data_IF_776373766285
#
_entry.id   IF_776373766285
#
_cell.length_a   1.000
_cell.length_b   1.000
_cell.length_c   1.000
_cell.angle_alpha   90.00
_cell.angle_beta   90.00
_cell.angle_gamma   90.00
#
_symmetry.space_group_name_H-M   'P 1'
#
loop_
_entity.id
_entity.type
_entity.pdbx_description
1 polymer ?
#
# COMPACT_ATOMS: atom_id res chain seq x y z
N UNK A 1 19.01 72.32 -48.87
CA UNK A 1 18.80 70.55 -50.25
C UNK A 1 19.00 69.17 -49.02
N UNK A 2 18.40 68.41 -49.44
CA UNK A 2 17.70 67.12 -48.39
C UNK A 2 18.53 66.24 -48.08
N UNK A 3 18.60 65.70 -46.80
CA UNK A 3 18.11 63.93 -46.39
C UNK A 3 17.54 63.52 -45.52
N UNK A 4 16.32 63.18 -46.08
CA UNK A 4 15.96 62.57 -44.82
C UNK A 4 16.65 61.33 -44.27
N UNK A 5 15.88 61.38 -42.64
CA UNK A 5 16.48 60.38 -42.58
C UNK A 5 15.22 59.54 -41.15
N UNK A 6 14.17 58.93 -41.81
CA UNK A 6 13.51 58.21 -40.29
C UNK A 6 14.45 56.93 -39.59
N UNK A 7 14.40 57.34 -38.44
CA UNK A 7 14.47 56.44 -37.69
C UNK A 7 13.31 55.77 -36.86
N UNK A 8 13.18 54.66 -36.92
CA UNK A 8 11.84 53.80 -35.98
C UNK A 8 11.91 54.03 -34.44
N UNK A 9 11.31 53.87 -34.03
CA UNK A 9 10.59 53.95 -32.71
C UNK A 9 10.79 52.40 -32.65
N UNK A 10 11.42 51.79 -31.26
CA UNK A 10 11.56 51.15 -31.18
C UNK A 10 10.13 50.73 -29.93
N UNK A 11 9.46 49.72 -30.89
CA UNK A 11 8.30 49.10 -30.50
C UNK A 11 9.33 48.04 -29.69
N UNK A 12 9.22 48.25 -28.50
CA UNK A 12 9.42 47.14 -27.06
C UNK A 12 8.43 45.76 -27.70
N UNK A 13 9.22 44.84 -27.86
CA UNK A 13 8.45 43.15 -28.22
C UNK A 13 8.41 42.53 -26.78
N UNK A 14 6.95 42.13 -26.47
CA UNK A 14 6.81 41.51 -25.04
C UNK A 14 7.46 40.27 -25.35
N UNK A 15 8.14 40.06 -24.22
CA UNK A 15 9.24 38.97 -23.48
C UNK A 15 8.19 37.81 -23.18
N UNK A 16 8.03 36.78 -24.36
CA UNK A 16 6.95 35.15 -24.31
C UNK A 16 7.89 34.69 -22.80
N UNK A 17 6.79 35.13 -21.89
CA UNK A 17 7.25 34.10 -20.77
C UNK A 17 7.12 32.60 -21.18
N UNK A 18 8.77 31.98 -21.42
CA UNK A 18 8.98 30.69 -21.42
C UNK A 18 8.26 30.31 -20.93
N UNK A 19 6.77 29.52 -20.81
CA UNK A 19 6.32 28.27 -20.05
C UNK A 19 7.35 27.28 -20.41
N UNK A 20 7.91 26.80 -18.97
CA UNK A 20 8.78 25.83 -18.87
C UNK A 20 8.15 24.73 -19.63
N UNK A 21 8.57 23.77 -20.72
CA UNK A 21 7.73 22.40 -21.05
C UNK A 21 7.24 21.52 -19.72
N UNK A 22 5.97 21.87 -19.49
CA UNK A 22 5.58 20.86 -18.62
C UNK A 22 6.20 19.10 -18.38
N UNK A 23 7.03 18.84 -19.36
CA UNK A 23 7.96 17.63 -19.52
C UNK A 23 9.34 17.93 -18.05
N UNK A 24 9.86 19.10 -18.16
CA UNK A 24 10.90 19.41 -17.13
C UNK A 24 10.04 19.60 -14.92
N UNK A 25 9.12 19.51 -15.18
CA UNK A 25 8.41 19.38 -13.84
C UNK A 25 7.95 18.13 -13.86
N UNK A 26 7.44 17.29 -14.65
CA UNK A 26 7.28 15.78 -14.28
C UNK A 26 8.67 14.48 -14.22
N UNK A 27 10.31 15.39 -14.42
CA UNK A 27 11.69 14.81 -13.99
C UNK A 27 11.89 14.96 -12.76
N UNK A 28 11.32 16.45 -11.88
CA UNK A 28 12.10 16.95 -10.87
C UNK A 28 11.46 16.32 -9.71
N UNK A 29 9.98 15.67 -9.85
CA UNK A 29 9.23 15.28 -8.75
C UNK A 29 9.40 13.49 -8.75
N UNK A 30 10.18 13.04 -9.72
CA UNK A 30 10.16 11.63 -9.63
C UNK A 30 11.35 10.78 -8.75
N UNK A 31 10.95 10.03 -7.89
CA UNK A 31 12.02 9.73 -6.59
C UNK A 31 13.56 9.39 -7.26
N UNK A 32 14.45 9.59 -6.78
CA UNK A 32 15.89 9.00 -6.97
C UNK A 32 16.23 7.55 -7.17
N UNK A 33 17.23 7.30 -7.59
CA UNK A 33 17.56 5.69 -7.50
C UNK A 33 17.72 4.86 -6.42
N UNK A 34 18.33 6.11 -5.32
CA UNK A 34 18.12 5.32 -3.87
C UNK A 34 17.00 5.41 -3.18
N UNK A 35 16.00 6.56 -3.30
CA UNK A 35 14.96 6.44 -2.81
C UNK A 35 13.86 4.94 -3.17
N UNK A 36 14.23 4.94 -4.47
CA UNK A 36 13.38 3.95 -5.50
C UNK A 36 13.90 2.55 -4.75
N UNK A 37 15.00 1.70 -4.67
CA UNK A 37 15.74 0.98 -4.37
C UNK A 37 15.29 0.72 -2.53
N UNK A 38 15.16 1.84 -1.99
CA UNK A 38 14.64 2.37 -0.56
C UNK A 38 13.24 1.71 -0.24
N UNK A 39 12.55 1.76 -1.35
CA UNK A 39 11.06 1.77 -1.83
C UNK A 39 10.75 -0.14 -1.85
N UNK A 40 11.70 -0.03 -2.95
CA UNK A 40 11.48 -1.68 -2.85
C UNK A 40 12.16 -2.45 -2.28
N UNK A 41 13.19 -2.31 -1.33
CA UNK A 41 13.40 -3.12 0.16
C UNK A 41 11.95 -3.19 1.16
N UNK A 42 11.84 -1.68 1.16
CA UNK A 42 10.63 -1.61 2.09
C UNK A 42 9.24 -2.61 1.64
N UNK A 43 9.28 -2.44 0.33
CA UNK A 43 7.56 -3.32 -0.05
C UNK A 43 8.17 -4.76 -0.14
N UNK A 44 9.47 -5.49 -0.48
CA UNK A 44 9.79 -6.72 -0.05
C UNK A 44 9.70 -7.24 1.33
N UNK A 45 10.00 -6.40 2.36
CA UNK A 45 9.76 -6.14 3.92
C UNK A 45 8.49 -6.31 4.29
N UNK A 46 7.65 -5.34 4.24
CA UNK A 46 6.17 -5.27 4.22
C UNK A 46 5.58 -6.17 3.72
N UNK A 47 5.47 -6.61 2.68
CA UNK A 47 4.86 -8.02 1.99
C UNK A 47 4.93 -9.42 2.00
N UNK A 48 6.24 -9.63 3.16
CA UNK A 48 7.13 -10.69 2.76
C UNK A 48 7.67 -11.32 1.47
N UNK A 49 7.08 -11.24 0.50
CA UNK A 49 7.43 -11.27 -1.42
C UNK A 49 6.88 -10.39 -2.11
N UNK A 50 7.40 -10.11 -3.15
CA UNK A 50 6.96 -9.43 -4.01
C UNK A 50 7.35 -9.33 -5.43
N UNK A 51 6.40 -9.46 -6.54
CA UNK A 51 6.38 -9.90 -7.94
C UNK A 51 7.71 -8.74 -8.27
N UNK A 52 8.97 -9.31 -9.01
CA UNK A 52 10.45 -8.39 -9.60
C UNK A 52 9.52 -7.79 -10.60
N UNK A 53 8.05 -7.92 -11.49
CA UNK A 53 7.60 -7.22 -12.42
C UNK A 53 6.79 -5.86 -11.84
N UNK A 54 6.25 -6.51 -10.29
CA UNK A 54 5.59 -5.62 -9.42
C UNK A 54 6.34 -4.24 -8.87
N UNK A 55 7.60 -4.40 -8.67
CA UNK A 55 8.85 -3.73 -8.52
C UNK A 55 9.20 -2.31 -9.30
N UNK A 56 9.14 -3.03 -10.98
CA UNK A 56 9.46 -2.54 -12.07
C UNK A 56 8.61 -1.42 -12.32
N UNK A 57 6.75 -1.39 -12.14
CA UNK A 57 5.76 -1.08 -12.47
C UNK A 57 5.64 -0.10 -11.42
N UNK A 58 5.29 -0.80 -10.02
CA UNK A 58 5.20 0.48 -8.81
C UNK A 58 6.19 1.50 -8.56
N UNK A 59 7.88 0.38 -8.44
CA UNK A 59 9.18 1.73 -8.15
C UNK A 59 9.60 2.16 -9.04
N UNK A 60 9.58 2.21 -10.17
CA UNK A 60 10.37 2.12 -11.25
C UNK A 60 9.83 2.67 -12.51
N UNK A 61 8.81 2.78 -12.60
CA UNK A 61 7.61 3.37 -13.49
C UNK A 61 7.50 2.89 -15.12
N UNK A 62 7.76 1.44 -14.61
CA UNK A 62 8.19 0.43 -15.94
C UNK A 62 9.65 0.65 -16.24
N UNK A 63 10.52 1.43 -15.73
CA UNK A 63 11.77 1.37 -16.13
C UNK A 63 12.68 -0.38 -15.76
N UNK A 64 12.54 -1.30 -16.64
CA UNK A 64 13.00 -2.22 -16.36
C UNK A 64 14.31 -2.14 -16.46
N UNK A 65 15.38 -1.62 -16.78
CA UNK A 65 16.49 -1.73 -16.99
C UNK A 65 17.31 -1.00 -15.45
N UNK A 66 16.47 -0.06 -15.37
CA UNK A 66 17.48 0.75 -13.72
C UNK A 66 16.31 0.24 -12.66
N UNK A 67 15.20 -0.71 -12.98
CA UNK A 67 15.09 -1.42 -11.86
C UNK A 67 15.92 -2.59 -11.72
N UNK A 68 16.37 -3.17 -12.75
CA UNK A 68 17.22 -4.77 -12.56
C UNK A 68 18.51 -4.37 -12.32
N UNK A 69 19.08 -3.09 -12.74
CA UNK A 69 20.27 -2.57 -12.44
C UNK A 69 20.61 -2.66 -10.94
N UNK A 70 19.63 -2.26 -10.13
CA UNK A 70 18.87 -1.81 -8.74
C UNK A 70 18.60 -2.80 -7.56
N UNK A 71 18.06 -4.07 -8.31
CA UNK A 71 17.30 -4.83 -7.82
C UNK A 71 18.82 -5.81 -7.52
N UNK A 72 19.48 -6.18 -8.55
CA UNK A 72 20.79 -7.01 -8.54
C UNK A 72 22.14 -6.14 -8.23
N UNK A 73 22.18 -5.07 -7.71
CA UNK A 73 22.91 -4.58 -6.76
C UNK A 73 22.68 -4.72 -5.32
N UNK A 74 21.24 -4.74 -4.56
CA UNK A 74 20.93 -5.07 -3.67
C UNK A 74 20.95 -6.27 -3.51
N UNK A 75 20.77 -7.33 -3.98
CA UNK A 75 21.05 -8.56 -4.14
C UNK A 75 22.32 -9.23 -4.06
N UNK A 76 23.12 -8.22 -4.57
CA UNK A 76 24.51 -8.59 -4.31
C UNK A 76 25.10 -8.30 -2.79
N UNK A 77 24.45 -7.10 -2.54
CA UNK A 77 24.56 -6.40 -1.59
C UNK A 77 24.05 -7.26 0.11
N UNK A 78 23.34 -8.34 -0.57
CA UNK A 78 22.85 -8.83 0.19
C UNK A 78 21.63 -8.72 1.17
N UNK A 79 20.97 -7.58 0.64
CA UNK A 79 19.48 -6.62 0.97
C UNK A 79 18.55 -7.67 1.13
N UNK A 80 18.27 -8.14 -0.53
CA UNK A 80 17.49 -8.76 -0.66
C UNK A 80 17.80 -9.86 -1.40
N UNK A 81 16.75 -10.70 -1.66
CA UNK A 81 17.18 -12.18 -2.76
C UNK A 81 15.91 -12.43 -3.29
N UNK A 82 16.25 -12.60 -4.94
CA UNK A 82 15.55 -12.99 -6.38
C UNK A 82 15.76 -14.62 -6.30
N UNK A 83 14.32 -14.78 -6.80
CA UNK A 83 14.51 -16.34 -6.83
C UNK A 83 13.63 -16.68 -8.32
N UNK A 84 13.15 -17.54 -8.61
CA UNK A 84 12.21 -17.89 -9.37
C UNK A 84 11.22 -18.62 -8.69
N UNK A 85 9.93 -18.24 -8.85
CA UNK A 85 8.37 -18.86 -8.52
C UNK A 85 7.42 -19.26 -9.69
N UNK A 86 6.41 -19.83 -9.43
CA UNK A 86 5.25 -20.70 -10.48
C UNK A 86 4.25 -20.23 -10.04
N UNK A 87 3.29 -19.03 -10.78
CA UNK A 87 2.53 -18.42 -10.89
C UNK A 87 1.32 -20.06 -10.92
N UNK A 88 0.10 -19.13 -10.74
CA UNK A 88 -1.19 -20.35 -10.49
C UNK A 88 -1.13 -20.70 -11.98
N UNK A 89 -1.16 -20.57 -13.18
CA UNK A 89 -1.29 -21.80 -14.52
C UNK A 89 -0.17 -21.97 -14.89
N UNK A 90 1.26 -22.31 -14.04
CA UNK A 90 2.64 -23.02 -14.08
C UNK A 90 3.45 -22.13 -14.75
N UNK A 91 2.90 -20.51 -14.98
CA UNK A 91 4.17 -19.93 -15.55
C UNK A 91 5.09 -19.59 -14.67
N UNK A 92 6.75 -19.57 -15.11
CA UNK A 92 7.20 -19.17 -13.74
C UNK A 92 7.47 -17.17 -14.23
N UNK A 93 7.87 -16.78 -12.88
CA UNK A 93 8.22 -15.50 -12.67
C UNK A 93 9.17 -15.23 -11.60
N UNK A 94 9.71 -14.07 -11.51
CA UNK A 94 10.75 -13.58 -10.54
C UNK A 94 9.89 -12.87 -9.28
N UNK A 95 10.42 -12.78 -8.11
CA UNK A 95 10.04 -12.42 -6.81
C UNK A 95 11.43 -12.36 -6.01
N UNK A 96 11.07 -10.53 -5.35
CA UNK A 96 12.15 -10.71 -4.38
C UNK A 96 11.84 -10.78 -2.99
N UNK A 97 12.42 -11.03 -2.12
CA UNK A 97 12.16 -10.94 -0.87
C UNK A 97 13.39 -10.52 0.37
N UNK A 98 12.78 -9.85 1.11
CA UNK A 98 13.89 -9.44 1.86
C UNK A 98 14.74 -10.45 2.64
N UNK A 99 16.34 -9.92 2.68
CA UNK A 99 16.81 -10.79 3.85
C UNK A 99 17.58 -10.64 4.94
N UNK A 100 17.77 -11.40 6.02
CA UNK A 100 17.93 -10.45 7.61
C UNK A 100 18.72 -9.48 7.39
N UNK A 101 19.78 -8.99 6.51
CA UNK A 101 20.61 -8.07 6.57
C UNK A 101 19.99 -6.81 6.07
N UNK A 102 18.75 -7.19 5.36
CA UNK A 102 18.06 -6.32 4.78
C UNK A 102 17.02 -5.60 5.84
N UNK A 103 16.76 -6.44 6.53
CA UNK A 103 15.67 -6.48 7.82
C UNK A 103 16.09 -5.62 8.61
N UNK A 104 17.56 -5.87 9.19
CA UNK A 104 18.19 -5.18 10.29
C UNK A 104 18.72 -3.59 9.44
N UNK A 105 18.62 -3.73 8.07
CA UNK A 105 18.82 -2.19 7.66
C UNK A 105 17.78 -1.60 8.03
N UNK A 106 16.39 -1.77 7.61
CA UNK A 106 15.22 -1.18 7.34
C UNK A 106 14.57 -0.95 8.84
N UNK A 107 14.86 -2.00 9.45
CA UNK A 107 14.80 -1.63 11.25
C UNK A 107 15.77 -0.62 11.87
N UNK A 108 16.97 -0.64 11.13
CA UNK A 108 17.39 0.42 11.57
C UNK A 108 17.40 2.38 11.53
N UNK A 109 16.47 2.00 10.86
CA UNK A 109 15.36 3.41 10.26
C UNK A 109 14.16 3.67 11.00
N UNK A 110 14.32 2.68 11.69
CA UNK A 110 12.98 3.22 13.08
C UNK A 110 11.28 2.75 11.96
N UNK A 111 10.47 2.97 13.30
CA UNK A 111 8.81 3.31 12.47
C UNK A 111 8.29 2.01 13.60
N UNK A 112 7.21 1.80 13.36
CA UNK A 112 6.39 0.82 13.65
C UNK A 112 6.04 -0.23 12.81
N UNK A 113 6.58 -0.66 11.27
CA UNK A 113 6.48 -1.47 10.47
C UNK A 113 7.46 -2.61 10.90
N UNK A 114 6.32 -3.49 10.63
CA UNK A 114 7.27 -5.03 10.68
C UNK A 114 8.01 -5.48 9.52
N UNK A 115 8.96 -5.53 9.50
CA UNK A 115 9.68 -6.05 8.36
C UNK A 115 9.69 -7.97 8.14
N UNK A 116 9.38 -8.27 7.23
CA UNK A 116 9.63 -9.44 7.38
C UNK A 116 10.45 -9.88 6.40
N UNK A 117 11.32 -11.22 6.52
CA UNK A 117 11.93 -12.35 5.76
C UNK A 117 11.21 -12.80 4.63
N UNK A 118 11.40 -12.46 3.50
CA UNK A 118 11.20 -14.09 2.73
C UNK A 118 11.56 -14.86 2.48
N UNK A 119 10.99 -16.05 2.77
CA UNK A 119 10.86 -17.60 3.27
C UNK A 119 10.43 -17.92 1.24
N UNK A 120 11.19 -17.84 0.07
CA UNK A 120 10.65 -17.99 -1.06
C UNK A 120 10.29 -19.23 -1.02
N UNK A 121 8.80 -19.45 -0.78
CA UNK A 121 8.19 -20.65 -1.09
C UNK A 121 6.81 -20.04 -2.18
N UNK A 122 7.50 -21.03 -3.38
CA UNK A 122 7.14 -21.15 -4.64
C UNK A 122 5.22 -21.14 -4.60
N UNK A 123 4.66 -21.65 -3.56
CA UNK A 123 3.10 -21.69 -3.75
C UNK A 123 2.21 -20.92 -3.09
N UNK A 124 3.42 -19.72 -2.08
CA UNK A 124 2.67 -18.87 -1.47
C UNK A 124 3.20 -17.52 -2.51
N UNK A 125 4.10 -17.69 -3.03
CA UNK A 125 4.54 -16.70 -3.46
C UNK A 125 3.66 -15.82 -4.32
N UNK A 126 2.86 -16.74 -5.26
CA UNK A 126 1.72 -15.95 -6.19
C UNK A 126 0.83 -15.63 -5.46
N UNK A 127 0.31 -15.96 -4.05
CA UNK A 127 -0.48 -15.37 -3.07
C UNK A 127 -0.22 -14.18 -2.95
N UNK A 128 1.20 -14.35 -2.19
CA UNK A 128 1.75 -12.74 -1.56
C UNK A 128 1.84 -11.73 -2.61
N UNK A 129 2.21 -12.04 -3.98
CA UNK A 129 2.64 -11.19 -4.98
C UNK A 129 1.08 -10.19 -5.50
N UNK A 130 0.06 -11.08 -5.34
CA UNK A 130 -1.04 -10.54 -5.60
C UNK A 130 -1.60 -9.96 -4.43
N UNK A 131 -1.71 -10.19 -3.21
CA UNK A 131 -1.48 -8.70 -2.20
C UNK A 131 -1.06 -8.15 -2.13
N UNK A 132 0.38 -8.20 -2.54
CA UNK A 132 0.63 -6.52 -2.57
C UNK A 132 0.15 -5.99 -4.04
N UNK A 133 -0.08 -6.74 -5.18
CA UNK A 133 -0.66 -5.79 -5.73
C UNK A 133 -2.01 -4.91 -5.36
N UNK A 134 -2.17 -5.86 -5.12
CA UNK A 134 -3.96 -5.52 -4.19
C UNK A 134 -3.81 -4.06 -3.34
N UNK A 135 -2.95 -4.75 -2.73
CA UNK A 135 -2.42 -3.67 -1.09
C UNK A 135 -1.60 -2.02 -2.26
N UNK A 136 -1.05 -2.05 -2.93
CA UNK A 136 -0.26 -1.19 -3.43
C UNK A 136 -1.52 0.07 -4.46
N UNK A 137 -2.49 -1.05 -5.01
CA UNK A 137 -4.10 -0.33 -5.52
C UNK A 137 -4.36 0.52 -4.38
N UNK A 138 -4.72 0.60 -3.39
CA UNK A 138 -4.89 1.17 -2.14
C UNK A 138 -4.40 2.11 -1.68
N UNK A 139 -2.92 1.76 -1.68
CA UNK A 139 -2.20 2.77 -0.91
C UNK A 139 -1.79 4.20 -1.91
N UNK A 140 -2.03 3.65 -3.64
CA UNK A 140 -2.23 4.81 -4.26
C UNK A 140 -3.72 5.61 -3.97
N UNK A 141 -4.43 5.01 -3.94
CA UNK A 141 -5.76 5.86 -3.47
C UNK A 141 -5.87 6.57 -2.19
N UNK A 142 -5.29 5.93 -0.90
CA UNK A 142 -4.81 6.54 0.25
C UNK A 142 -3.98 8.13 -0.21
N UNK A 143 -3.42 7.65 -1.32
CA UNK A 143 -1.97 8.66 -1.53
C UNK A 143 -2.43 10.15 -2.18
N UNK A 144 -3.99 9.59 -3.20
CA UNK A 144 -4.40 10.45 -4.13
C UNK A 144 -5.46 11.20 -3.50
N UNK A 145 -6.18 10.40 -2.30
CA UNK A 145 -6.79 11.47 -1.24
C UNK A 145 -6.18 12.03 -0.15
N UNK A 146 -4.95 11.82 -0.40
CA UNK A 146 -3.86 13.01 0.62
C UNK A 146 -3.78 12.34 1.63
N UNK A 147 -4.35 11.20 2.20
CA UNK A 147 -3.48 10.43 3.52
C UNK A 147 -2.02 9.81 3.64
N UNK A 148 -1.29 9.23 4.32
CA UNK A 148 -0.37 8.93 4.18
C UNK A 148 -0.17 7.12 5.09
N UNK A 149 0.17 6.02 4.43
CA UNK A 149 0.46 4.99 5.09
C UNK A 149 1.31 5.30 5.52
N UNK A 150 1.06 4.51 7.28
CA UNK A 150 2.12 4.39 8.15
C UNK A 150 2.42 2.91 8.61
N UNK A 151 1.66 2.17 8.14
CA UNK A 151 2.02 1.01 8.18
C UNK A 151 0.92 -0.29 7.36
N UNK A 152 2.04 -1.11 6.81
CA UNK A 152 1.12 -2.47 6.20
C UNK A 152 1.19 -3.79 7.70
N UNK A 153 0.25 -4.28 7.28
CA UNK A 153 0.19 -5.78 8.57
C UNK A 153 -0.17 -6.88 7.76
N UNK A 154 0.47 -8.35 7.61
CA UNK A 154 -0.07 -9.37 7.34
C UNK A 154 -0.66 -10.09 8.06
N UNK A 155 -1.44 -11.11 7.46
CA UNK A 155 -2.45 -12.23 7.96
C UNK A 155 -1.62 -12.47 9.21
N UNK A 156 -0.06 -13.18 8.99
CA UNK A 156 0.85 -13.87 9.54
C UNK A 156 0.71 -12.68 11.21
N UNK A 157 0.84 -11.67 10.83
CA UNK A 157 0.76 -10.50 12.06
C UNK A 157 0.14 -10.91 13.04
N UNK A 158 -1.35 -10.52 12.51
CA UNK A 158 -2.52 -10.95 13.27
C UNK A 158 -2.55 -12.43 14.42
N UNK A 159 -2.42 -13.47 13.62
CA UNK A 159 -2.41 -14.78 13.72
C UNK A 159 -1.28 -15.15 14.62
N UNK A 160 -0.25 -14.21 14.83
CA UNK A 160 0.89 -14.33 15.66
C UNK A 160 0.37 -13.70 17.20
N UNK A 161 -0.18 -12.54 17.50
CA UNK A 161 -0.71 -11.72 17.92
C UNK A 161 -1.91 -12.24 18.81
N UNK A 162 -2.57 -13.06 18.07
CA UNK A 162 -3.73 -13.71 18.50
C UNK A 162 -3.33 -15.17 19.27
N UNK A 163 -2.62 -15.71 18.79
CA UNK A 163 -1.95 -17.50 19.35
C UNK A 163 -1.34 -17.01 20.09
N UNK A 164 -0.36 -16.00 20.38
CA UNK A 164 0.60 -15.81 21.87
C UNK A 164 -0.61 -15.72 22.85
N UNK A 165 -1.30 -14.61 22.48
CA UNK A 165 -2.42 -14.45 23.40
C UNK A 165 -3.24 -15.00 24.70
N UNK A 166 -4.08 -15.57 23.12
CA UNK A 166 -4.64 -17.01 23.75
C UNK A 166 -4.14 -17.66 24.23
N UNK A 167 -3.21 -18.50 23.57
CA UNK A 167 -2.65 -19.67 24.99
C UNK A 167 -2.11 -18.97 26.25
N UNK A 168 -1.53 -17.71 26.51
CA UNK A 168 -0.98 -17.51 27.42
C UNK A 168 -2.62 -17.55 28.26
N UNK A 169 -3.58 -16.56 28.04
CA UNK A 169 -4.94 -17.10 28.60
C UNK A 169 -5.44 -17.93 28.86
N UNK A 170 -5.13 -19.38 27.84
CA UNK A 170 -5.01 -20.61 28.34
C UNK A 170 -4.47 -21.39 29.63
N UNK A 171 -3.76 -20.85 29.56
CA UNK A 171 -2.35 -21.16 30.04
C UNK A 171 -2.90 -20.84 31.45
N UNK A 172 -3.20 -19.54 31.86
CA UNK A 172 -3.34 -18.69 33.30
C UNK A 172 -4.59 -19.33 33.57
N UNK A 173 -5.87 -19.56 32.72
CA UNK A 173 -7.00 -19.51 33.59
C UNK A 173 -7.78 -20.76 32.82
N UNK A 174 -7.05 -21.06 31.87
CA UNK A 174 -8.36 -22.33 30.85
C UNK A 174 -8.91 -21.67 30.37
N UNK A 175 -10.14 -22.58 29.36
CA UNK A 175 -10.63 -22.47 28.23
C UNK A 175 -11.47 -21.30 28.26
N UNK A 176 -11.97 -20.68 29.65
CA UNK A 176 -12.70 -20.03 29.37
C UNK A 176 -12.52 -18.42 29.32
N UNK A 177 -10.61 -18.44 29.77
CA UNK A 177 -10.69 -17.56 29.83
C UNK A 177 -9.84 -17.30 28.66
N UNK A 178 -9.66 -18.19 28.02
CA UNK A 178 -8.96 -18.18 26.52
C UNK A 178 -9.75 -17.67 25.21
N UNK A 179 -11.37 -17.65 25.69
CA UNK A 179 -12.67 -17.70 24.78
C UNK A 179 -12.29 -15.88 25.17
N UNK A 180 -12.96 -15.68 26.69
CA UNK A 180 -13.04 -14.28 26.43
C UNK A 180 -11.69 -13.29 26.22
N UNK A 181 -10.39 -13.48 26.37
CA UNK A 181 -9.16 -13.02 25.64
C UNK A 181 -9.24 -13.36 23.87
N UNK A 182 -9.88 -14.06 23.29
CA UNK A 182 -10.32 -13.88 22.32
C UNK A 182 -11.25 -12.92 21.59
N UNK A 183 -12.42 -12.85 22.33
CA UNK A 183 -13.48 -11.85 22.52
C UNK A 183 -12.87 -10.43 21.98
N UNK A 184 -12.34 -10.28 23.30
CA UNK A 184 -11.09 -9.08 23.17
C UNK A 184 -10.55 -8.66 22.43
N UNK A 185 -9.32 -9.65 21.84
CA UNK A 185 -8.75 -9.23 20.83
C UNK A 185 -9.31 -9.42 19.47
N UNK A 186 -10.42 -9.90 19.10
CA UNK A 186 -11.37 -9.71 18.01
C UNK A 186 -11.82 -7.78 18.25
N UNK A 187 -12.22 -7.23 19.44
CA UNK A 187 -12.22 -5.55 19.46
C UNK A 187 -11.61 -5.11 18.99
N UNK A 188 -10.02 -5.43 20.08
CA UNK A 188 -9.02 -4.74 19.92
C UNK A 188 -7.84 -4.91 18.48
N UNK A 189 -8.02 -5.94 17.68
CA UNK A 189 -7.36 -5.77 16.45
C UNK A 189 -8.61 -5.38 15.57
N UNK A 190 -9.67 -5.29 15.42
CA UNK A 190 -11.10 -5.11 14.60
C UNK A 190 -11.20 -6.01 14.11
N UNK A 191 -10.58 -7.48 14.18
CA UNK A 191 -11.28 -8.84 13.49
C UNK A 191 -12.34 -9.00 13.79
N UNK A 192 -13.12 -9.86 12.50
CA UNK A 192 -14.18 -9.99 13.10
C UNK A 192 -14.23 -12.04 13.85
N UNK A 193 -14.68 -12.33 14.26
CA UNK A 193 -15.46 -13.59 15.18
C UNK A 193 -16.64 -14.20 14.40
N UNK A 194 -16.31 -15.58 13.71
CA UNK A 194 -17.66 -16.41 13.39
C UNK A 194 -17.21 -17.76 14.34
N UNK A 195 -18.27 -18.33 14.42
CA UNK A 195 -18.28 -19.97 14.96
C UNK A 195 -16.87 -20.02 15.88
N UNK A 196 -16.30 -19.05 16.40
CA UNK A 196 -15.28 -19.01 17.56
C UNK A 196 -13.83 -19.23 16.54
N UNK A 197 -14.25 -18.44 15.29
CA UNK A 197 -12.90 -18.83 14.39
C UNK A 197 -12.48 -17.15 14.22
N UNK A 198 -11.17 -16.59 14.16
CA UNK A 198 -11.08 -15.34 13.72
C UNK A 198 -10.74 -15.49 12.24
N UNK A 199 -11.31 -14.38 11.83
CA UNK A 199 -11.28 -14.25 9.89
C UNK A 199 -9.82 -12.91 10.49
N UNK A 200 -8.91 -13.20 9.80
CA UNK A 200 -7.54 -12.72 9.55
C UNK A 200 -7.72 -12.19 7.87
N UNK A 201 -8.00 -10.95 7.42
CA UNK A 201 -7.50 -10.53 6.20
C UNK A 201 -5.92 -10.96 5.73
N UNK A 202 -5.73 -10.89 4.67
CA UNK A 202 -4.65 -11.10 3.75
C UNK A 202 -3.16 -10.00 4.29
N UNK A 203 -4.11 -8.98 3.97
CA UNK A 203 -3.03 -7.36 4.48
C UNK A 203 -3.90 -6.33 5.26
N UNK A 204 -3.85 -5.62 5.76
CA UNK A 204 -4.50 -4.61 6.68
C UNK A 204 -3.40 -3.40 6.53
N UNK A 205 -3.66 -2.24 5.57
CA UNK A 205 -3.09 -0.92 5.32
C UNK A 205 -3.50 0.12 6.80
N UNK A 206 -2.86 0.44 7.44
CA UNK A 206 -3.16 1.42 8.52
C UNK A 206 -2.80 2.52 7.78
N UNK A 207 -3.27 3.62 7.47
CA UNK A 207 -2.94 4.97 6.99
C UNK A 207 -3.28 6.23 8.24
N UNK A 208 -2.98 7.12 7.79
CA UNK A 208 -3.64 8.69 8.26
C UNK A 208 -4.04 9.17 7.27
N UNK A 209 -5.44 9.84 7.56
CA UNK A 209 -5.95 10.89 6.27
C UNK A 209 -5.39 11.88 6.32
N UNK A 210 -5.71 13.05 5.24
CA UNK A 210 -5.38 14.61 4.95
C UNK A 210 -6.22 15.28 6.35
N UNK A 211 -6.70 14.91 7.32
CA UNK A 211 -7.46 15.46 8.32
C UNK A 211 -6.99 15.20 9.41
N UNK A 212 -5.13 14.13 9.34
CA UNK A 212 -4.72 13.41 10.56
C UNK A 212 -5.36 12.38 10.92
N UNK A 213 -6.63 11.87 10.82
CA UNK A 213 -7.10 11.03 11.64
C UNK A 213 -6.95 9.41 11.20
N UNK A 214 -6.28 8.71 12.20
CA UNK A 214 -6.11 7.28 11.66
C UNK A 214 -7.25 6.19 11.12
N UNK A 215 -6.62 5.30 10.17
CA UNK A 215 -7.70 4.46 9.73
C UNK A 215 -6.93 3.07 9.29
N UNK A 216 -8.15 2.12 8.42
CA UNK A 216 -7.51 0.93 8.09
C UNK A 216 -8.35 0.57 6.96
N UNK A 217 -7.43 -0.08 5.95
CA UNK A 217 -7.93 -0.61 5.39
C UNK A 217 -7.46 -1.96 4.95
N UNK A 218 -8.60 -2.92 5.01
CA UNK A 218 -8.66 -4.41 4.98
C UNK A 218 -8.91 -5.01 3.48
N UNK A 219 -7.53 -6.13 3.08
CA UNK A 219 -6.96 -6.18 1.63
C UNK A 219 -7.73 -7.58 1.59
N UNK A 220 -8.37 -8.15 0.75
CA UNK A 220 -8.60 -9.89 0.37
C UNK A 220 -8.69 -10.21 -1.15
N UNK A 221 -7.61 -11.06 -1.49
CA UNK A 221 -7.31 -11.58 -2.73
C UNK A 221 -7.97 -12.92 -2.72
N UNK A 222 -9.32 -12.66 -3.69
CA UNK A 222 -9.93 -13.78 -3.92
C UNK A 222 -9.20 -14.38 -5.55
N UNK A 223 -9.56 -15.48 -6.00
CA UNK A 223 -9.13 -16.03 -6.91
C UNK A 223 -9.44 -15.99 -8.38
N UNK A 224 -10.77 -14.69 -8.39
CA UNK A 224 -10.77 -14.16 -9.42
C UNK A 224 -10.90 -12.81 -9.14
N UNK A 225 -11.24 -11.86 -7.81
CA UNK A 225 -10.74 -10.96 -7.50
C UNK A 225 -10.82 -10.26 -6.33
N UNK A 226 -10.36 -9.43 -6.10
CA UNK A 226 -9.71 -8.50 -4.99
C UNK A 226 -11.34 -8.38 -4.19
N UNK A 227 -11.35 -7.91 -3.17
CA UNK A 227 -12.87 -7.68 -2.81
C UNK A 227 -12.62 -6.99 -1.68
N UNK A 228 -13.42 -5.92 -2.21
CA UNK A 228 -13.10 -4.59 -1.04
C UNK A 228 -14.51 -4.82 -0.20
N UNK A 229 -13.92 -5.46 1.34
CA UNK A 229 -14.50 -4.97 2.37
C UNK A 229 -14.12 -4.07 3.35
N UNK A 230 -14.73 -3.13 3.51
CA UNK A 230 -14.81 -2.37 4.33
C UNK A 230 -14.14 -0.84 3.39
N UNK A 231 -15.21 -0.18 2.76
CA UNK A 231 -14.97 1.22 2.54
C UNK A 231 -16.29 1.44 3.59
N UNK A 232 -16.05 1.16 4.40
CA UNK A 232 -16.28 2.04 5.99
C UNK A 232 -15.85 2.70 6.95
N UNK A 233 -15.09 3.40 6.78
CA UNK A 233 -14.37 4.26 7.56
C UNK A 233 -15.57 4.42 8.68
N UNK A 234 -15.23 3.81 9.84
CA UNK A 234 -15.66 4.03 11.01
C UNK A 234 -14.87 5.38 11.41
N UNK A 235 -16.35 6.21 11.20
CA UNK A 235 -16.11 7.97 11.66
C UNK A 235 -15.63 7.80 13.26
N UNK A 236 -14.60 8.04 13.38
CA UNK A 236 -14.06 7.97 14.93
C UNK A 236 -14.24 7.67 16.26
N UNK A 237 -13.67 7.52 17.07
CA UNK A 237 -14.21 6.87 18.08
C UNK A 237 -15.30 7.21 18.60
N UNK A 238 -16.56 6.20 18.92
CA UNK A 238 -17.30 6.90 18.88
C UNK A 238 -18.32 5.95 18.21
N UNK A 239 -18.91 4.90 18.62
CA UNK A 239 -20.14 4.88 17.99
C UNK A 239 -21.46 5.24 17.67
N UNK A 240 -21.93 5.95 16.61
CA UNK A 240 -23.19 5.28 16.02
C UNK A 240 -23.49 4.69 14.45
N UNK A 241 -24.05 4.09 14.51
CA UNK A 241 -24.95 3.31 13.45
C UNK A 241 -26.35 4.19 13.24
N UNK A 242 -25.73 5.07 11.72
CA UNK A 242 -27.19 5.06 11.66
C UNK A 242 -27.75 4.44 10.08
N UNK A 243 -28.95 3.41 10.48
CA UNK A 243 -29.46 2.82 9.72
C UNK A 243 -29.97 3.09 8.26
N UNK A 244 -29.97 1.85 7.36
CA UNK A 244 -30.72 2.02 6.22
C UNK A 244 -32.30 2.46 6.30
N UNK A 245 -32.88 3.54 5.20
CA UNK A 245 -33.48 4.16 4.69
C UNK A 245 -34.31 3.83 3.17
N UNK A 246 -34.76 2.79 2.78
CA UNK A 246 -34.70 2.91 1.62
C UNK A 246 -36.27 3.99 1.45
N UNK A 247 -35.75 5.21 0.12
CA UNK A 247 -37.48 5.85 -0.24
C UNK A 247 -38.07 6.51 0.20
N UNK A 248 -37.99 7.86 -0.58
CA UNK A 248 -39.42 8.93 -1.32
C UNK A 248 -38.62 10.17 -0.85
N UNK A 249 -38.99 11.04 -2.14
CA UNK A 249 -39.84 10.71 -3.34
C UNK A 249 -39.17 11.59 -3.90
N UNK A 250 -39.86 11.73 -5.42
CA UNK A 250 -39.05 12.55 -6.89
C UNK A 250 -39.85 14.00 -6.36
N UNK A 251 -39.14 14.52 -7.04
CA UNK A 251 -39.02 15.98 -7.28
C UNK A 251 -40.07 16.92 -7.52
N UNK A 252 -40.40 17.58 -6.93
CA UNK A 252 -41.68 18.90 -7.13
C UNK A 252 -42.34 18.52 -8.70
N UNK A 253 -43.70 18.79 -8.36
CA UNK A 253 -44.35 19.87 -9.29
C UNK A 253 -44.10 20.44 -10.44
N UNK A 254 -44.95 20.01 -11.50
CA UNK A 254 -45.47 20.67 -12.71
C UNK A 254 -46.60 20.52 -12.57
N UNK A 255 -47.26 21.90 -12.00
CA UNK A 255 -48.64 22.35 -12.59
C UNK A 255 -48.61 23.65 -13.89
N UNK A 256 -49.25 23.66 -14.88
CA UNK A 256 -49.82 24.07 -15.95
C UNK A 256 -50.54 23.50 -16.24
N UNK A 257 -52.04 24.46 -16.63
CA UNK A 257 -52.96 23.64 -17.66
C UNK A 257 -53.60 22.99 -16.66
#
# INVERSE_FOLDING_TARGET
MSRDRAEAGTRARPEAERETPRRDRERRDRPGIDERAEGALRDAGAYRVVAVKDLIDCRFGGNRFAAMATLRRLERDGLLRIAKAQGPRGGEFQVAGLTVRGRQRLEASGGEQRWWTGRLDVRQSSHDAAVYRAAAAEEARIDEAGGRVTRVRIDAEFRSIVARRVEKARAEGGAAAAEAEADRLAGELGLSREGGKFHYPDARIEYVDDQGRTGGVDVEVTTAHYRRKAIRAKASAGMALHAAGRAAARAAGFGRG
#
